data_IF_105231946850
#
_entry.id   IF_105231946850
#
_cell.length_a   1.000
_cell.length_b   1.000
_cell.length_c   1.000
_cell.angle_alpha   90.00
_cell.angle_beta   90.00
_cell.angle_gamma   90.00
#
_symmetry.space_group_name_H-M   'P 1'
#
loop_
_entity.id
_entity.type
_entity.pdbx_description
1 polymer ?
#
# COMPACT_ATOMS: atom_id res chain seq x y z
N UNK A 1 9.57 -10.77 -1.63
CA UNK A 1 9.48 -9.63 -2.72
C UNK A 1 8.51 -9.92 -3.42
N UNK A 2 7.62 -9.11 -3.79
CA UNK A 2 6.56 -9.11 -4.70
C UNK A 2 7.52 -9.46 -6.09
N UNK A 3 6.66 -10.38 -7.19
CA UNK A 3 6.88 -9.86 -8.69
C UNK A 3 6.14 -8.88 -8.84
N UNK A 4 7.02 -8.74 -10.06
CA UNK A 4 6.25 -7.34 -10.93
C UNK A 4 6.06 -7.70 -11.94
N UNK A 5 4.63 -7.66 -12.32
CA UNK A 5 4.30 -7.59 -13.91
C UNK A 5 4.94 -6.27 -14.41
N UNK A 6 4.25 -6.43 -16.21
CA UNK A 6 4.38 -5.61 -16.94
C UNK A 6 3.89 -4.04 -16.87
N UNK A 7 2.71 -3.88 -15.99
CA UNK A 7 1.94 -3.64 -15.92
C UNK A 7 2.12 -2.68 -14.23
N UNK A 8 2.78 -3.04 -13.55
CA UNK A 8 3.12 -2.85 -12.28
C UNK A 8 3.96 -1.89 -11.52
N UNK A 9 3.97 -0.87 -10.25
CA UNK A 9 5.07 -0.13 -9.91
C UNK A 9 5.01 -0.98 -8.61
N UNK A 10 6.78 -1.22 -8.51
CA UNK A 10 6.73 -1.73 -7.41
C UNK A 10 7.25 -0.46 -6.05
N UNK A 11 6.90 -0.06 -5.40
CA UNK A 11 7.25 1.45 -4.22
C UNK A 11 7.84 0.68 -3.25
N UNK A 12 9.43 0.97 -2.67
CA UNK A 12 9.49 0.69 -1.71
C UNK A 12 9.20 1.69 -0.66
N UNK A 13 8.27 1.19 -0.17
CA UNK A 13 7.80 1.90 1.22
C UNK A 13 8.68 2.74 2.35
N UNK A 14 8.19 3.76 2.52
CA UNK A 14 9.54 4.66 3.78
C UNK A 14 8.64 4.63 4.86
N UNK A 15 7.21 4.98 5.22
CA UNK A 15 6.41 5.34 5.93
C UNK A 15 4.83 5.15 5.55
N UNK A 16 3.97 4.79 6.60
CA UNK A 16 2.79 4.59 6.39
C UNK A 16 1.73 5.58 7.47
N UNK A 17 0.99 5.98 7.50
CA UNK A 17 0.15 6.72 8.64
C UNK A 17 -0.75 5.54 8.88
N UNK A 18 -1.30 5.78 10.65
CA UNK A 18 -2.19 4.98 11.15
C UNK A 18 -3.52 5.38 11.35
N UNK A 19 -4.59 5.24 10.73
CA UNK A 19 -5.34 6.03 10.59
C UNK A 19 -7.03 5.01 11.65
N UNK A 20 -7.99 5.92 11.38
CA UNK A 20 -9.18 4.95 12.60
C UNK A 20 -9.59 3.34 12.23
N UNK A 21 -9.39 3.49 10.80
CA UNK A 21 -9.59 2.07 10.17
C UNK A 21 -8.53 0.98 11.00
N UNK A 22 -7.53 1.62 10.50
CA UNK A 22 -5.99 0.74 11.55
C UNK A 22 -6.53 0.51 13.29
N UNK A 23 -7.02 1.39 13.68
CA UNK A 23 -7.40 1.44 15.44
C UNK A 23 -8.71 -0.01 15.16
N UNK A 24 -9.78 0.01 14.42
CA UNK A 24 -10.35 -0.91 14.43
C UNK A 24 -10.16 -2.36 14.26
N UNK A 25 -9.27 -2.49 13.24
CA UNK A 25 -8.57 -3.77 13.21
C UNK A 25 -7.75 -4.35 14.06
N UNK A 26 -6.87 -3.20 14.39
CA UNK A 26 -6.11 -3.86 15.60
C UNK A 26 -6.67 -4.05 16.77
N UNK A 27 -8.16 -3.48 17.40
CA UNK A 27 -9.54 -3.76 18.45
C UNK A 27 -9.73 -5.06 17.87
N UNK A 28 -9.88 -5.00 17.14
CA UNK A 28 -10.54 -6.33 16.77
C UNK A 28 -12.04 -6.57 16.60
N UNK A 29 -12.78 -4.77 16.60
CA UNK A 29 -14.16 -5.10 16.68
C UNK A 29 -14.85 -5.98 15.91
N UNK A 30 -16.36 -5.66 16.40
CA UNK A 30 -17.23 -5.90 15.52
C UNK A 30 -17.30 -5.63 13.70
N UNK A 31 -17.19 -4.49 13.55
CA UNK A 31 -16.77 -4.39 12.21
C UNK A 31 -15.51 -5.02 11.61
N UNK A 32 -14.44 -5.15 12.37
CA UNK A 32 -13.45 -5.56 11.31
C UNK A 32 -13.62 -6.72 11.44
N UNK A 33 -13.82 -7.50 12.24
CA UNK A 33 -13.99 -9.27 12.43
C UNK A 33 -15.23 -9.35 11.02
N UNK A 34 -15.91 -8.53 10.93
CA UNK A 34 -16.96 -8.53 9.45
C UNK A 34 -16.53 -8.55 8.39
N UNK A 35 -15.38 -7.18 8.44
CA UNK A 35 -14.57 -6.29 7.38
C UNK A 35 -13.44 -7.05 6.47
N UNK A 36 -12.70 -7.73 7.48
CA UNK A 36 -11.42 -8.12 7.55
C UNK A 36 -11.46 -9.63 7.60
N UNK A 37 -10.51 -10.42 6.13
CA UNK A 37 -10.46 -11.67 6.23
C UNK A 37 -8.83 -11.88 6.00
N UNK A 38 -8.23 -12.65 7.45
CA UNK A 38 -6.79 -12.90 7.41
C UNK A 38 -6.68 -13.97 6.74
N UNK A 39 -5.04 -14.36 5.97
CA UNK A 39 -4.06 -13.00 6.64
C UNK A 39 -4.62 -11.85 5.60
N UNK A 40 -3.90 -10.92 6.23
CA UNK A 40 -4.24 -9.36 5.13
C UNK A 40 -3.23 -8.79 5.58
N UNK A 41 -2.12 -7.75 4.70
CA UNK A 41 -1.56 -6.98 4.86
C UNK A 41 -1.94 -5.52 4.67
N UNK A 42 -1.51 -5.12 5.76
CA UNK A 42 -2.10 -3.88 6.28
C UNK A 42 -1.48 -2.42 5.89
N UNK A 43 -2.58 -1.00 5.82
CA UNK A 43 -1.90 -0.34 5.20
C UNK A 43 -2.51 0.86 4.47
N UNK A 44 -2.88 1.34 4.41
CA UNK A 44 -3.87 2.17 3.04
C UNK A 44 -3.27 3.58 2.73
N UNK A 45 -2.46 4.19 3.63
CA UNK A 45 -2.12 5.75 3.23
C UNK A 45 -0.70 5.52 3.36
N UNK A 46 0.38 5.62 2.70
CA UNK A 46 1.84 5.31 2.45
C UNK A 46 2.38 6.47 1.49
N UNK A 47 3.87 6.63 1.95
CA UNK A 47 4.77 7.17 1.10
C UNK A 47 6.20 6.30 0.88
N UNK A 48 6.54 6.48 -0.16
CA UNK A 48 7.54 5.50 -0.59
C UNK A 48 8.45 6.38 -1.86
N UNK A 49 9.60 5.21 -2.27
CA UNK A 49 9.73 6.14 -3.54
C UNK A 49 9.70 4.48 -4.36
N UNK A 50 9.45 4.83 -5.76
CA UNK A 50 9.63 3.81 -6.93
C UNK A 50 10.80 3.37 -7.24
N UNK A 51 10.64 1.67 -6.88
CA UNK A 51 11.81 0.78 -7.22
C UNK A 51 11.94 0.39 -8.41
N UNK A 52 11.03 -0.16 -8.80
CA UNK A 52 10.67 -0.89 -10.49
C UNK A 52 9.14 -0.34 -11.06
N UNK A 53 9.46 -0.19 -12.33
CA UNK A 53 8.09 0.19 -13.42
C UNK A 53 8.11 -0.98 -14.22
N UNK A 54 7.25 -1.42 -14.29
CA UNK A 54 6.84 -2.40 -15.70
C UNK A 54 6.40 -1.74 -17.31
N UNK A 55 6.99 -2.90 -17.90
CA UNK A 55 7.42 -1.71 -19.50
C UNK A 55 6.38 -1.61 -19.38
N UNK A 56 5.30 -1.77 -19.15
CA UNK A 56 3.77 -0.75 -20.04
C UNK A 56 3.74 0.34 -19.40
N UNK A 57 4.50 0.40 -18.07
CA UNK A 57 3.86 1.79 -17.34
C UNK A 57 4.99 3.38 -17.85
N UNK A 58 4.76 4.11 -17.89
CA UNK A 58 4.97 5.56 -19.09
C UNK A 58 4.77 6.76 -18.23
N UNK A 59 3.82 6.55 -17.15
CA UNK A 59 3.37 7.56 -16.22
C UNK A 59 5.02 7.74 -14.97
N UNK A 60 5.39 6.79 -14.84
CA UNK A 60 5.91 6.59 -13.34
C UNK A 60 7.37 6.74 -13.71
N UNK A 61 8.60 6.95 -12.97
CA UNK A 61 10.17 6.42 -13.15
C UNK A 61 10.28 6.07 -11.81
N UNK A 62 11.81 4.93 -12.05
CA UNK A 62 12.60 4.91 -11.08
C UNK A 62 13.33 6.03 -10.11
N UNK A 63 13.17 5.77 -8.78
CA UNK A 63 13.76 6.90 -8.04
C UNK A 63 12.73 8.16 -7.58
N UNK A 64 11.84 7.97 -8.37
CA UNK A 64 10.50 9.44 -8.15
C UNK A 64 9.56 9.10 -6.76
N UNK A 65 9.49 9.91 -5.71
CA UNK A 65 8.38 9.98 -4.49
C UNK A 65 7.16 9.81 -4.71
N UNK A 66 6.76 8.68 -4.37
CA UNK A 66 4.92 9.09 -4.45
C UNK A 66 4.37 8.31 -3.16
N UNK A 67 2.87 9.45 -3.37
CA UNK A 67 2.37 8.73 -1.70
C UNK A 67 0.58 8.46 -2.78
N UNK A 68 0.38 7.65 -1.60
CA UNK A 68 -0.70 6.90 -1.81
C UNK A 68 -1.38 7.70 -0.16
N UNK A 69 -2.63 8.00 -0.35
CA UNK A 69 -3.24 8.67 1.17
C UNK A 69 -4.66 8.56 -0.10
N UNK A 70 -5.58 7.88 0.94
CA UNK A 70 -7.46 8.55 0.81
C UNK A 70 -8.16 9.72 1.35
N UNK A 71 -8.09 10.54 0.64
CA UNK A 71 -8.70 11.34 1.29
C UNK A 71 -10.96 11.22 0.73
#
# INVERSE_FOLDING_TARGET
MPKVGDNDVLIKVKSTAICGTDLHIWNWDSWASKAIKPPLTLGHEFMGTIHKVGTNVDRFRIGERYLLSHI
#
